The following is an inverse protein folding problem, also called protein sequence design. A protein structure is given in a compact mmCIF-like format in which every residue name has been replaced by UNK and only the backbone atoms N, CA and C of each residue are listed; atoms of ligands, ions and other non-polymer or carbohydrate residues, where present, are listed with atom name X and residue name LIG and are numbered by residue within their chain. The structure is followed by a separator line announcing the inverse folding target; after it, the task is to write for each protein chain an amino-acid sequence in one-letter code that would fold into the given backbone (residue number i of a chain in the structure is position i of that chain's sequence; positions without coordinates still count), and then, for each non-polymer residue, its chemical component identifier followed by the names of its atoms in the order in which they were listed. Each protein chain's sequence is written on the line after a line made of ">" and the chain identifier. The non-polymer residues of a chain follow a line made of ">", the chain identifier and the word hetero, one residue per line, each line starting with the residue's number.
data_IF_943757341712
#
_entry.id   IF_943757341712
#
_cell.length_a   1.000
_cell.length_b   1.000
_cell.length_c   1.000
_cell.angle_alpha   90.00
_cell.angle_beta   90.00
_cell.angle_gamma   90.00
#
_symmetry.space_group_name_H-M   'P 1'
#
loop_
_entity.id
_entity.type
_entity.pdbx_description
1 polymer ?
#
# COMPACT_ATOMS: atom_id res chain seq x y z
N UNK A 1 -10.95 8.51 34.05
CA UNK A 1 -10.34 9.35 35.22
C UNK A 1 -9.09 9.92 34.43
N UNK A 2 -9.00 11.30 34.55
CA UNK A 2 -8.23 12.11 33.57
C UNK A 2 -6.45 12.22 33.83
N UNK A 3 -5.62 12.77 33.07
CA UNK A 3 -4.51 12.53 33.64
C UNK A 3 -3.88 13.87 34.77
N UNK A 4 -5.02 14.10 34.85
CA UNK A 4 -4.48 15.15 36.49
C UNK A 4 -5.01 14.09 37.52
N UNK A 5 -5.98 13.33 37.59
CA UNK A 5 -6.27 12.28 38.66
C UNK A 5 -5.22 11.54 38.82
N UNK A 6 -4.84 11.19 37.54
CA UNK A 6 -3.88 10.00 38.38
C UNK A 6 -2.75 10.57 38.91
N UNK A 7 -1.70 11.93 38.00
CA UNK A 7 -0.89 12.88 38.69
C UNK A 7 -0.97 12.95 40.64
N UNK A 8 -2.60 13.49 40.51
CA UNK A 8 -2.79 13.79 42.02
C UNK A 8 -3.04 12.69 43.12
N UNK A 9 -3.09 11.52 42.64
CA UNK A 9 -3.54 10.17 43.44
C UNK A 9 -1.79 9.36 43.20
N UNK A 10 -0.81 10.16 42.03
CA UNK A 10 0.57 9.17 42.80
C UNK A 10 1.30 10.03 43.36
N UNK A 11 0.93 11.54 43.48
CA UNK A 11 1.64 12.36 44.37
C UNK A 11 1.02 12.35 45.89
N UNK A 12 -0.51 12.28 45.82
CA UNK A 12 -0.74 11.33 47.52
C UNK A 12 -0.36 10.44 47.77
N UNK A 13 0.35 9.22 46.87
CA UNK A 13 0.68 8.38 47.82
C UNK A 13 2.22 8.25 47.79
N UNK A 14 2.71 8.98 47.21
CA UNK A 14 4.23 9.38 47.25
C UNK A 14 4.44 10.13 48.66
N UNK A 15 3.63 11.12 49.18
CA UNK A 15 3.55 12.23 50.23
C UNK A 15 3.48 11.07 51.29
N UNK A 16 2.30 10.56 51.16
CA UNK A 16 1.59 9.63 52.23
C UNK A 16 2.82 8.63 52.55
N UNK A 17 3.38 8.08 51.87
CA UNK A 17 4.72 6.88 51.98
C UNK A 17 5.74 7.83 52.31
N UNK A 18 6.00 9.32 52.07
CA UNK A 18 7.61 9.97 52.49
C UNK A 18 6.88 10.21 54.48
N UNK A 19 5.58 10.68 54.43
CA UNK A 19 4.83 10.99 55.70
C UNK A 19 5.43 9.62 57.06
N UNK A 20 4.68 8.71 56.27
CA UNK A 20 4.63 7.50 57.15
C UNK A 20 6.09 6.84 57.40
N UNK A 21 7.03 7.10 56.81
CA UNK A 21 8.37 7.03 56.83
C UNK A 21 9.17 7.57 58.00
N UNK A 22 8.67 8.93 57.60
CA UNK A 22 9.20 10.15 58.53
C UNK A 22 8.90 10.22 59.99
N UNK A 23 7.71 9.53 60.60
CA UNK A 23 6.89 9.31 61.42
C UNK A 23 7.60 8.08 62.40
N UNK A 24 7.93 7.05 61.41
CA UNK A 24 8.46 5.50 61.84
C UNK A 24 9.86 5.16 62.37
N UNK A 25 10.27 6.14 62.23
CA UNK A 25 12.07 5.62 61.68
C UNK A 25 13.39 6.59 62.62
N UNK A 26 14.55 5.55 63.22
CA UNK A 26 15.49 6.49 63.33
C UNK A 26 16.33 7.37 62.30
N UNK A 27 16.38 8.63 62.22
CA UNK A 27 17.21 9.84 61.81
C UNK A 27 17.39 9.47 60.37
N UNK A 28 18.80 8.18 60.23
CA UNK A 28 19.52 7.93 58.96
C UNK A 28 19.05 6.91 58.30
N UNK A 29 17.85 5.93 58.97
CA UNK A 29 17.18 5.08 57.75
C UNK A 29 15.76 5.73 57.25
N UNK A 30 15.40 6.88 57.62
CA UNK A 30 14.12 7.64 56.96
C UNK A 30 14.77 8.26 55.80
N UNK A 31 16.16 8.93 56.08
CA UNK A 31 16.33 9.17 54.81
C UNK A 31 17.12 8.73 53.52
N UNK A 32 17.31 7.65 53.75
CA UNK A 32 17.73 6.47 52.74
C UNK A 32 16.72 5.86 52.32
N UNK A 33 15.97 6.01 52.92
CA UNK A 33 14.21 5.16 52.24
C UNK A 33 13.57 6.31 51.82
N UNK A 34 13.55 7.45 52.37
CA UNK A 34 12.70 8.74 51.47
C UNK A 34 13.35 8.78 49.80
N UNK A 35 15.25 8.94 49.80
CA UNK A 35 15.55 9.04 48.67
C UNK A 35 15.45 7.52 47.73
N UNK A 36 15.12 6.41 48.10
CA UNK A 36 15.73 5.09 47.22
C UNK A 36 13.93 5.34 46.53
N UNK A 37 12.65 5.71 47.69
CA UNK A 37 11.64 5.81 47.24
C UNK A 37 11.22 6.76 45.92
N UNK A 38 11.76 8.15 45.97
CA UNK A 38 12.00 8.98 45.26
C UNK A 38 13.25 8.80 43.58
N UNK A 39 14.29 7.94 43.98
CA UNK A 39 14.96 7.22 42.89
C UNK A 39 13.64 6.40 41.77
N UNK A 40 13.05 5.61 43.16
CA UNK A 40 12.40 4.68 42.02
C UNK A 40 11.19 5.09 41.26
N UNK A 41 10.55 5.89 42.25
CA UNK A 41 9.46 6.86 41.28
C UNK A 41 10.09 7.82 40.28
N UNK A 42 11.04 8.06 40.41
CA UNK A 42 11.41 8.95 38.88
C UNK A 42 12.00 7.80 37.96
N UNK A 43 12.49 6.92 37.86
CA UNK A 43 12.84 5.54 37.35
C UNK A 43 11.48 5.28 36.77
N UNK A 44 10.54 5.06 37.25
CA UNK A 44 9.05 4.59 37.46
C UNK A 44 8.59 5.40 35.67
N UNK A 45 8.63 6.96 36.22
CA UNK A 45 8.28 8.40 35.41
C UNK A 45 8.94 7.87 34.44
N UNK A 46 10.17 7.56 33.85
CA UNK A 46 11.13 7.90 32.71
C UNK A 46 10.91 6.38 32.15
N UNK A 47 10.54 5.09 32.57
CA UNK A 47 10.12 4.19 32.63
C UNK A 47 8.99 3.80 31.79
N UNK A 48 8.06 4.97 32.56
CA UNK A 48 6.47 4.64 31.50
C UNK A 48 6.11 6.00 30.64
N UNK A 49 7.34 7.01 30.87
CA UNK A 49 7.53 8.18 29.22
C UNK A 49 7.94 7.40 28.22
N UNK A 50 9.51 6.62 28.43
CA UNK A 50 10.23 5.68 27.37
C UNK A 50 9.09 4.69 26.88
N UNK A 51 8.56 3.83 27.35
CA UNK A 51 7.22 2.86 27.49
C UNK A 51 5.98 3.57 26.33
N UNK A 52 5.22 4.64 26.75
CA UNK A 52 4.31 4.93 26.02
C UNK A 52 5.09 5.50 24.53
N UNK A 53 6.48 6.39 24.69
CA UNK A 53 7.10 6.85 23.53
C UNK A 53 7.39 5.46 22.72
N UNK A 54 8.27 4.64 22.60
CA UNK A 54 8.28 4.11 22.01
C UNK A 54 7.30 2.65 21.46
N UNK A 55 6.28 2.74 22.53
CA UNK A 55 4.97 1.95 22.11
C UNK A 55 4.43 3.06 20.46
N UNK A 56 4.28 4.26 20.99
CA UNK A 56 3.50 5.23 19.63
C UNK A 56 4.68 5.05 18.29
N UNK A 57 5.95 5.24 18.78
CA UNK A 57 7.12 4.97 17.78
C UNK A 57 6.99 3.59 16.99
N UNK A 58 6.76 2.25 17.79
CA UNK A 58 6.63 0.96 17.17
C UNK A 58 5.08 1.50 16.40
N UNK A 59 4.10 1.61 16.68
CA UNK A 59 2.70 1.47 15.97
C UNK A 59 2.75 2.47 14.59
N UNK A 60 3.61 3.62 14.73
CA UNK A 60 3.96 4.31 13.76
C UNK A 60 4.62 3.49 12.78
N UNK A 61 6.05 3.45 13.06
CA UNK A 61 6.77 2.25 11.86
C UNK A 61 5.96 1.19 11.40
N UNK A 62 4.94 0.17 12.40
CA UNK A 62 4.27 -0.61 11.82
C UNK A 62 3.37 -0.20 10.58
N UNK A 63 2.24 0.80 11.06
CA UNK A 63 1.64 1.36 10.02
C UNK A 63 2.45 1.98 8.51
N UNK A 64 3.28 2.51 8.90
CA UNK A 64 4.55 3.29 7.66
C UNK A 64 5.28 1.81 6.56
N UNK A 65 5.37 0.65 7.54
CA UNK A 65 6.01 -0.33 7.09
C UNK A 65 4.11 -0.89 5.97
N UNK A 66 3.42 -1.32 6.59
CA UNK A 66 2.41 -1.44 6.03
C UNK A 66 1.84 -0.80 4.47
N UNK A 67 2.02 0.60 4.96
CA UNK A 67 1.44 1.23 3.58
C UNK A 67 2.64 1.40 2.27
N UNK A 68 3.76 1.06 3.13
CA UNK A 68 4.99 0.58 1.94
C UNK A 68 4.86 -0.40 1.19
N UNK A 69 4.61 -1.52 2.05
CA UNK A 69 3.95 -2.96 1.10
C UNK A 69 2.87 -2.93 0.17
N UNK A 70 1.92 -1.94 0.80
CA UNK A 70 0.42 -1.88 0.10
C UNK A 70 0.97 -1.03 -1.56
N UNK A 71 1.87 -0.35 -1.11
CA UNK A 71 2.10 0.63 -2.04
C UNK A 71 3.06 -0.51 -3.55
N UNK A 72 4.02 -1.16 -2.78
CA UNK A 72 5.07 -1.88 -3.49
C UNK A 72 4.06 -3.39 -4.26
N UNK A 73 2.92 -3.57 -4.01
CA UNK A 73 1.33 -4.23 -4.36
C UNK A 73 1.05 -3.74 -5.54
N UNK A 74 0.64 -2.63 -5.52
CA UNK A 74 -0.46 -1.83 -6.09
C UNK A 74 0.60 -1.21 -7.81
N UNK A 75 1.79 -1.36 -7.25
CA UNK A 75 2.85 -0.85 -8.52
C UNK A 75 3.30 -1.95 -9.17
N UNK A 76 3.17 -3.04 -8.46
CA UNK A 76 3.24 -4.43 -9.17
C UNK A 76 2.15 -4.87 -10.35
N UNK A 77 0.87 -4.62 -9.76
CA UNK A 77 -0.14 -4.82 -10.32
C UNK A 77 0.05 -3.98 -11.46
N UNK A 78 -0.12 -2.70 -11.17
CA UNK A 78 0.31 -1.49 -12.71
C UNK A 78 0.98 -1.70 -13.64
N UNK A 79 1.85 -2.15 -13.23
CA UNK A 79 3.18 -2.60 -14.17
C UNK A 79 2.83 -3.93 -15.09
N UNK A 80 2.52 -4.87 -14.61
CA UNK A 80 1.69 -5.80 -14.89
C UNK A 80 0.69 -5.59 -15.80
N UNK A 81 -0.19 -4.61 -15.38
CA UNK A 81 -1.69 -4.46 -16.77
C UNK A 81 -0.78 -3.04 -17.66
N UNK A 82 0.16 -2.64 -17.59
CA UNK A 82 0.60 -1.87 -18.16
C UNK A 82 1.64 -2.84 -19.26
N UNK A 83 2.64 -3.73 -19.24
CA UNK A 83 2.59 -4.63 -19.77
C UNK A 83 2.21 -5.66 -20.82
N UNK A 84 0.92 -5.86 -20.13
CA UNK A 84 -0.31 -6.55 -21.13
C UNK A 84 -0.68 -5.74 -22.21
N UNK A 85 -1.20 -4.09 -21.93
CA UNK A 85 -1.60 -3.65 -22.37
C UNK A 85 -0.96 -3.19 -23.70
N UNK A 86 0.69 -2.85 -23.23
CA UNK A 86 1.71 -2.43 -24.46
C UNK A 86 1.99 -3.85 -25.38
N UNK A 87 2.17 -4.79 -24.65
CA UNK A 87 2.83 -5.55 -25.39
C UNK A 87 1.41 -6.67 -26.25
N UNK A 88 0.56 -6.64 -26.04
CA UNK A 88 -0.46 -7.95 -26.70
C UNK A 88 -1.83 -6.75 -26.64
N UNK A 89 -2.53 -6.31 -26.12
CA UNK A 89 -4.07 -5.91 -26.01
C UNK A 89 -3.87 -4.54 -27.47
N UNK A 90 -2.75 -3.23 -27.40
CA UNK A 90 -2.58 -2.73 -28.01
C UNK A 90 -2.15 -2.53 -29.56
N UNK A 91 -0.46 -3.58 -29.45
CA UNK A 91 -0.24 -3.77 -30.80
C UNK A 91 -1.40 -4.96 -31.67
N UNK A 92 -2.23 -5.95 -31.31
CA UNK A 92 -3.37 -6.11 -31.54
C UNK A 92 -4.33 -5.65 -32.36
N UNK A 93 -4.81 -4.84 -31.56
CA UNK A 93 -6.33 -3.84 -31.54
C UNK A 93 -5.81 -2.78 -32.86
N UNK A 94 -4.67 -2.45 -32.81
CA UNK A 94 -3.89 -1.51 -33.60
C UNK A 94 -3.67 -2.74 -35.00
N UNK A 95 -3.19 -3.81 -34.85
CA UNK A 95 -3.16 -4.67 -36.18
C UNK A 95 -4.81 -4.69 -37.08
N UNK A 96 -5.54 -5.59 -36.33
CA UNK A 96 -6.43 -6.05 -36.49
C UNK A 96 -7.88 -4.46 -37.54
N UNK A 97 -7.54 -3.41 -36.46
CA UNK A 97 -8.35 -1.98 -36.91
C UNK A 97 -7.62 -1.27 -38.38
N UNK A 98 -6.02 -1.52 -38.14
CA UNK A 98 -5.26 -0.51 -39.33
C UNK A 98 -6.31 -0.85 -40.45
N UNK A 99 -5.83 0.32 -41.15
CA UNK A 99 -6.58 0.56 -42.76
C UNK A 99 -6.24 -0.44 -43.83
N UNK A 100 -7.10 -1.27 -43.98
CA UNK A 100 -6.46 -2.41 -45.35
C UNK A 100 -5.65 -1.80 -46.43
N UNK A 101 -5.72 -0.25 -46.90
CA UNK A 101 -5.54 0.31 -47.77
C UNK A 101 -3.60 0.43 -47.74
N UNK A 102 -3.09 0.78 -46.61
CA UNK A 102 -1.87 0.43 -46.30
C UNK A 102 -0.99 -0.54 -46.78
N UNK A 103 -0.18 -1.08 -47.72
CA UNK A 103 0.65 -1.89 -48.25
C UNK A 103 1.15 -2.50 -47.61
N UNK A 104 1.63 -2.04 -45.47
CA UNK A 104 2.26 -3.06 -45.23
C UNK A 104 1.61 -3.92 -43.96
N UNK A 105 -0.05 -3.50 -44.33
CA UNK A 105 -1.11 -4.00 -43.80
C UNK A 105 -1.25 -5.98 -43.60
N UNK A 106 -1.47 -6.40 -41.77
CA UNK A 106 -1.85 -7.58 -41.76
C UNK A 106 -0.97 -8.24 -42.28
N UNK A 107 0.34 -8.34 -42.24
CA UNK A 107 1.63 -9.47 -42.57
C UNK A 107 1.44 -9.72 -41.64
N UNK A 108 1.40 -11.46 -41.68
CA UNK A 108 1.34 -12.81 -40.91
C UNK A 108 2.38 -12.78 -39.82
N UNK A 109 3.65 -12.11 -40.58
CA UNK A 109 5.11 -12.48 -39.42
C UNK A 109 4.54 -11.35 -38.30
N UNK A 110 3.65 -9.78 -38.25
CA UNK A 110 3.36 -9.27 -37.15
C UNK A 110 2.26 -9.66 -36.34
N UNK A 111 1.48 -10.75 -36.82
CA UNK A 111 0.54 -11.25 -35.60
C UNK A 111 1.19 -12.07 -35.13
N UNK A 112 1.72 -13.01 -35.54
CA UNK A 112 2.57 -14.66 -34.86
C UNK A 112 3.43 -13.26 -34.04
N UNK A 113 4.29 -12.29 -33.92
CA UNK A 113 5.27 -11.30 -33.08
C UNK A 113 3.68 -11.31 -31.77
N UNK A 114 2.75 -10.53 -32.06
CA UNK A 114 1.57 -10.40 -31.40
C UNK A 114 1.55 -11.60 -30.17
N UNK A 115 0.99 -12.46 -31.06
CA UNK A 115 0.92 -14.08 -30.98
C UNK A 115 1.44 -14.97 -30.01
N UNK A 116 2.82 -14.57 -29.88
CA UNK A 116 3.68 -14.95 -28.88
C UNK A 116 3.34 -14.03 -27.47
N UNK A 117 2.50 -13.21 -27.16
CA UNK A 117 2.35 -12.86 -26.06
C UNK A 117 1.07 -12.99 -25.75
N UNK A 118 0.07 -14.11 -26.33
CA UNK A 118 -1.20 -14.67 -26.13
C UNK A 118 -1.73 -15.09 -24.58
N UNK A 119 -0.66 -15.33 -23.93
CA UNK A 119 -0.39 -15.75 -22.52
C UNK A 119 -1.34 -14.53 -21.63
N UNK A 120 -0.85 -13.36 -22.16
CA UNK A 120 -1.43 -12.15 -21.06
C UNK A 120 -2.89 -12.33 -21.12
N UNK A 121 -3.85 -12.82 -22.63
CA UNK A 121 -4.89 -12.92 -22.80
C UNK A 121 -5.74 -13.89 -22.14
N UNK A 122 -6.90 -13.51 -22.02
CA UNK A 122 -8.19 -14.45 -21.09
C UNK A 122 -8.56 -15.36 -22.20
N UNK A 123 -9.14 -16.50 -21.65
CA UNK A 123 -9.33 -18.00 -22.53
C UNK A 123 -9.98 -17.64 -23.42
N UNK A 124 -11.00 -16.60 -23.44
CA UNK A 124 -12.18 -16.39 -24.75
C UNK A 124 -11.43 -15.34 -25.72
N UNK A 125 -10.53 -14.75 -25.53
CA UNK A 125 -9.71 -13.53 -26.43
C UNK A 125 -8.65 -14.72 -27.21
N UNK A 126 -8.00 -15.69 -26.34
CA UNK A 126 -7.20 -16.51 -27.19
C UNK A 126 -7.67 -17.09 -28.18
N UNK A 127 -9.21 -17.82 -27.39
CA UNK A 127 -10.00 -18.42 -28.87
C UNK A 127 -10.58 -17.86 -30.03
N UNK A 128 -11.25 -16.50 -29.59
CA UNK A 128 -11.29 -15.78 -30.98
C UNK A 128 -9.74 -15.37 -31.70
N UNK A 129 -9.12 -15.17 -31.10
CA UNK A 129 -7.46 -15.01 -31.76
C UNK A 129 -7.24 -16.30 -32.47
N UNK A 130 -7.27 -17.00 -31.87
CA UNK A 130 -7.32 -18.55 -32.92
C UNK A 130 -7.97 -18.94 -33.99
N UNK A 131 -9.18 -18.49 -34.02
CA UNK A 131 -10.17 -18.20 -34.42
C UNK A 131 -10.15 -17.48 -36.08
N UNK A 132 -9.76 -16.16 -35.79
CA UNK A 132 -9.04 -15.38 -36.86
C UNK A 132 -7.88 -15.71 -37.76
N UNK A 133 -6.87 -15.93 -36.63
CA UNK A 133 -5.72 -16.52 -37.11
C UNK A 133 -5.88 -17.66 -38.50
N UNK A 134 -6.79 -18.61 -38.15
CA UNK A 134 -7.23 -19.65 -39.13
C UNK A 134 -8.02 -19.09 -40.48
N UNK A 135 -8.84 -18.09 -39.85
CA UNK A 135 -9.72 -17.72 -41.04
C UNK A 135 -9.19 -16.72 -42.35
N UNK A 136 -7.54 -16.75 -42.02
CA UNK A 136 -7.20 -15.66 -43.25
C UNK A 136 -7.20 -14.66 -43.21
N UNK A 137 -7.50 -13.74 -42.59
CA UNK A 137 -7.45 -12.35 -42.06
C UNK A 137 -7.85 -11.47 -42.81
N UNK A 138 -9.59 -12.02 -42.68
CA UNK A 138 -10.18 -11.00 -44.14
C UNK A 138 -10.79 -9.74 -42.74
N UNK A 139 -10.46 -8.38 -43.26
CA UNK A 139 -11.21 -7.54 -42.78
C UNK A 139 -12.57 -7.32 -42.74
N UNK A 140 -13.13 -6.70 -41.38
CA UNK A 140 -14.87 -6.51 -41.16
C UNK A 140 -15.57 -8.19 -41.26
N UNK A 141 -14.47 -8.78 -41.44
CA UNK A 141 -14.92 -10.16 -40.88
C UNK A 141 -15.59 -10.74 -39.74
N UNK A 142 -16.83 -11.60 -39.64
CA UNK A 142 -17.19 -11.96 -38.42
C UNK A 142 -16.26 -12.41 -37.44
N UNK A 143 -15.59 -12.78 -37.58
CA UNK A 143 -14.33 -13.17 -36.99
C UNK A 143 -13.35 -12.08 -36.33
N UNK A 144 -12.90 -11.34 -37.56
CA UNK A 144 -12.35 -10.14 -36.87
C UNK A 144 -13.00 -8.78 -36.17
N UNK A 145 -14.48 -8.82 -36.35
CA UNK A 145 -15.49 -8.07 -35.74
C UNK A 145 -15.11 -8.16 -34.31
N UNK A 146 -15.68 -9.30 -34.11
CA UNK A 146 -15.72 -10.51 -32.52
C UNK A 146 -14.77 -10.14 -31.92
N UNK A 147 -13.37 -10.94 -32.33
CA UNK A 147 -12.47 -10.04 -32.12
C UNK A 147 -11.72 -8.97 -31.55
N UNK A 148 -12.43 -8.11 -32.12
CA UNK A 148 -12.24 -6.58 -32.41
C UNK A 148 -13.03 -6.10 -30.93
N UNK A 149 -14.02 -6.61 -31.03
CA UNK A 149 -14.87 -5.77 -30.10
C UNK A 149 -14.76 -6.29 -28.45
N UNK A 150 -14.14 -7.40 -28.32
CA UNK A 150 -13.24 -8.44 -27.05
C UNK A 150 -12.44 -7.37 -26.79
N UNK A 151 -11.79 -7.36 -28.11
CA UNK A 151 -9.86 -6.82 -27.19
C UNK A 151 -10.24 -5.43 -26.98
N UNK A 152 -11.56 -4.65 -27.65
CA UNK A 152 -11.82 -3.21 -26.77
C UNK A 152 -12.50 -3.02 -25.53
N UNK A 153 -12.89 -3.96 -25.47
CA UNK A 153 -13.83 -4.40 -23.85
C UNK A 153 -12.68 -4.77 -22.76
N UNK A 154 -11.57 -5.63 -23.12
CA UNK A 154 -10.56 -5.34 -22.31
C UNK A 154 -9.45 -4.52 -21.94
N UNK A 155 -9.53 -3.71 -22.94
CA UNK A 155 -8.39 -2.92 -22.62
C UNK A 155 -9.38 -1.62 -22.08
N UNK A 156 -10.55 -1.27 -22.27
CA UNK A 156 -11.17 -0.60 -21.41
C UNK A 156 -11.18 -0.77 -19.63
N UNK A 157 -11.14 -2.40 -19.77
CA UNK A 157 -11.21 -2.63 -18.02
C UNK A 157 -9.77 -2.84 -17.62
N UNK A 158 -8.75 -3.01 -18.38
CA UNK A 158 -7.42 -2.85 -18.31
C UNK A 158 -6.95 -1.64 -17.88
N UNK A 159 -7.25 -0.92 -18.60
CA UNK A 159 -7.02 0.88 -18.35
C UNK A 159 -7.71 1.49 -17.39
N UNK A 160 -8.93 1.16 -17.01
CA UNK A 160 -9.85 1.28 -15.54
C UNK A 160 -9.35 0.94 -14.44
N UNK A 161 -8.83 -0.33 -14.03
CA UNK A 161 -8.53 -1.17 -13.41
C UNK A 161 -6.90 -0.15 -13.00
N UNK A 162 -6.22 0.32 -14.18
CA UNK A 162 -4.85 0.80 -14.16
C UNK A 162 -5.08 2.61 -13.15
N UNK A 163 -6.17 2.95 -13.53
CA UNK A 163 -6.65 4.37 -12.97
C UNK A 163 -7.32 4.15 -11.44
N UNK A 164 -7.90 2.75 -11.02
CA UNK A 164 -7.93 2.45 -9.79
C UNK A 164 -7.04 2.63 -8.93
N UNK A 165 -6.01 1.54 -9.49
CA UNK A 165 -4.82 1.55 -8.89
C UNK A 165 -3.88 2.59 -8.50
N UNK A 166 -4.14 3.45 -9.80
CA UNK A 166 -3.45 5.02 -9.29
C UNK A 166 -4.23 5.58 -8.22
N UNK A 167 -5.17 5.84 -7.82
CA UNK A 167 -5.87 6.66 -7.32
C UNK A 167 -5.63 5.77 -6.36
N UNK A 168 -5.86 4.69 -5.91
CA UNK A 168 -5.67 4.08 -4.79
C UNK A 168 -3.87 4.25 -4.19
N UNK A 169 -2.99 4.34 -5.06
CA UNK A 169 -1.52 4.81 -4.61
C UNK A 169 -1.36 6.46 -4.41
N UNK A 170 -2.40 6.86 -4.98
CA UNK A 170 -2.08 8.59 -4.31
C UNK A 170 -3.01 8.98 -3.25
N UNK A 171 -4.31 8.11 -2.39
CA UNK A 171 -4.31 8.26 -1.68
C UNK A 171 -3.49 7.56 -0.28
N UNK A 172 -2.29 6.45 -0.38
CA UNK A 172 -1.80 5.62 0.45
C UNK A 172 -0.31 6.79 0.46
N UNK A 173 -0.29 7.29 -0.65
CA UNK A 173 0.78 8.63 -0.41
C UNK A 173 0.20 9.56 0.77
N UNK A 174 -0.56 9.87 0.49
CA UNK A 174 -1.73 11.32 1.50
C UNK A 174 -1.43 10.47 2.94
N UNK A 175 -1.99 9.22 2.86
CA UNK A 175 -2.01 8.62 4.25
C UNK A 175 -0.56 8.63 4.48
N UNK A 176 0.46 8.02 4.01
CA UNK A 176 1.86 8.16 4.30
C UNK A 176 2.54 9.46 4.68
N UNK A 177 2.08 10.90 3.87
CA UNK A 177 2.83 12.12 4.02
C UNK A 177 2.43 12.13 5.31
N UNK A 178 1.01 11.86 6.16
CA UNK A 178 0.24 12.15 7.05
C UNK A 178 0.86 11.73 8.19
N UNK A 179 1.31 10.22 8.59
CA UNK A 179 1.74 9.81 9.49
C UNK A 179 3.22 10.27 9.91
N UNK A 180 3.64 10.79 8.54
CA UNK A 180 5.08 11.43 8.17
C UNK A 180 5.07 12.65 9.19
N UNK A 181 4.39 13.49 8.66
CA UNK A 181 4.50 15.07 9.24
C UNK A 181 3.91 15.12 10.39
N UNK A 182 3.14 14.13 10.73
CA UNK A 182 2.23 14.21 12.25
C UNK A 182 3.87 14.62 13.04
N UNK A 183 5.12 14.11 12.80
CA UNK A 183 6.24 14.18 13.60
C UNK A 183 6.65 15.31 14.06
N UNK A 184 6.23 16.43 13.03
CA UNK A 184 6.49 17.57 13.14
C UNK A 184 5.74 19.16 14.31
N UNK A 185 4.85 18.45 14.36
CA UNK A 185 3.86 18.96 15.28
C UNK A 185 4.26 19.05 16.62
N UNK A 186 5.07 18.33 17.20
CA UNK A 186 5.29 18.17 18.72
C UNK A 186 6.52 18.33 19.62
N UNK A 187 7.15 19.49 18.62
CA UNK A 187 8.00 19.99 19.22
C UNK A 187 7.86 21.51 19.65
#
# INVERSE_FOLDING_TARGET
>A
MTKKDTLTIVSLAVIGSIVAVLLSSDKPTAGLTALAVLIASASLYESAKTSEKNNEQMEKSLKLTEITLEKAEIEQKTRTIKEQLNVFYYPLYDYITRDPSINECWQPSTLNKIGMYRYFANKEIIEQFEVFRNSGYGYGSEPCNKLTESIKIEIKLLESRCRELNNGLNILDNEYNQIKNDSYKGR
#
